data_IF_007742551724
#
_entry.id   IF_007742551724
#
_cell.length_a   1.000
_cell.length_b   1.000
_cell.length_c   1.000
_cell.angle_alpha   90.00
_cell.angle_beta   90.00
_cell.angle_gamma   90.00
#
_symmetry.space_group_name_H-M   'P 1'
#
loop_
_entity.id
_entity.type
_entity.pdbx_description
1 polymer ?
#
# COMPACT_ATOMS: atom_id res chain seq x y z
N UNK A 1 0.42 -15.05 -4.77
CA UNK A 1 0.14 -14.71 -5.97
C UNK A 1 -0.88 -13.42 -6.27
N UNK A 2 -0.43 -12.27 -6.21
CA UNK A 2 -1.87 -11.34 -6.04
C UNK A 2 -2.61 -11.16 -7.41
N UNK A 3 -2.36 -11.97 -8.92
CA UNK A 3 -2.83 -11.70 -10.16
C UNK A 3 -2.94 -13.12 -10.55
N UNK A 4 -3.21 -14.35 -9.58
CA UNK A 4 -3.39 -15.97 -10.09
C UNK A 4 -4.32 -16.13 -10.99
N UNK A 5 -5.29 -15.17 -10.88
CA UNK A 5 -6.59 -14.87 -11.73
C UNK A 5 -6.52 -14.85 -13.03
N UNK A 6 -5.55 -13.80 -13.08
CA UNK A 6 -5.50 -13.60 -14.62
C UNK A 6 -5.16 -14.94 -15.34
N UNK A 7 -4.17 -15.90 -14.44
CA UNK A 7 -4.16 -16.70 -15.41
C UNK A 7 -2.65 -16.96 -16.35
N UNK A 8 -1.82 -15.91 -16.11
CA UNK A 8 -0.96 -15.62 -16.64
C UNK A 8 0.37 -15.10 -15.91
N UNK A 9 1.40 -15.53 -15.91
CA UNK A 9 2.59 -15.39 -14.70
C UNK A 9 2.89 -14.02 -15.59
N UNK A 10 3.16 -12.86 -14.51
CA UNK A 10 3.21 -11.37 -14.78
C UNK A 10 4.30 -11.39 -14.38
N UNK A 11 5.30 -11.98 -13.73
CA UNK A 11 6.91 -12.11 -13.65
C UNK A 11 7.89 -12.25 -15.16
N UNK A 12 6.79 -12.50 -16.42
CA UNK A 12 7.49 -12.98 -17.36
C UNK A 12 6.84 -11.86 -18.61
N UNK A 13 6.32 -10.68 -17.70
CA UNK A 13 5.69 -9.36 -18.32
C UNK A 13 6.71 -8.25 -18.47
N UNK A 14 7.16 -8.28 -19.40
CA UNK A 14 8.58 -7.15 -18.93
C UNK A 14 7.91 -5.75 -20.01
N UNK A 15 7.31 -5.43 -20.21
CA UNK A 15 6.20 -4.28 -21.12
C UNK A 15 5.51 -4.04 -20.40
N UNK A 16 5.52 -2.41 -19.57
CA UNK A 16 4.44 -1.66 -18.92
C UNK A 16 2.87 -1.84 -19.72
N UNK A 17 2.84 -1.27 -20.94
CA UNK A 17 1.61 -1.49 -21.56
C UNK A 17 1.25 -2.78 -21.87
N UNK A 18 1.84 -3.74 -22.06
CA UNK A 18 1.31 -5.20 -21.74
C UNK A 18 0.77 -5.78 -20.41
N UNK A 19 1.04 -5.42 -19.37
CA UNK A 19 1.31 -4.87 -17.84
C UNK A 19 0.16 -4.49 -17.34
N UNK A 20 -0.06 -2.97 -17.30
CA UNK A 20 -1.51 -2.58 -17.00
C UNK A 20 -2.79 -3.14 -16.92
N UNK A 21 -2.89 -3.50 -18.38
CA UNK A 21 -4.35 -3.97 -18.16
C UNK A 21 -4.72 -4.89 -17.12
N UNK A 22 -4.03 -6.08 -17.08
CA UNK A 22 -3.90 -6.80 -16.52
C UNK A 22 -4.49 -6.39 -14.54
N UNK A 23 -3.27 -5.50 -14.89
CA UNK A 23 -3.41 -5.18 -13.12
C UNK A 23 -4.67 -4.26 -12.83
N UNK A 24 -4.86 -2.89 -13.93
CA UNK A 24 -6.21 -2.70 -13.77
C UNK A 24 -7.44 -3.36 -13.86
N UNK A 25 -7.65 -4.53 -14.58
CA UNK A 25 -8.89 -4.90 -14.57
C UNK A 25 -9.20 -5.91 -13.13
N UNK A 26 -8.36 -6.19 -12.22
CA UNK A 26 -8.75 -6.62 -10.60
C UNK A 26 -9.54 -5.47 -9.78
N UNK A 27 -10.64 -6.06 -9.71
CA UNK A 27 -11.38 -5.07 -8.66
C UNK A 27 -11.19 -5.11 -7.18
N UNK A 28 -11.38 -4.46 -6.64
CA UNK A 28 -11.24 -4.17 -4.94
C UNK A 28 -11.77 -4.90 -4.19
N UNK A 29 -13.17 -4.98 -4.74
CA UNK A 29 -13.64 -6.31 -3.92
C UNK A 29 -13.12 -7.72 -4.23
N UNK A 30 -12.45 -8.32 -5.21
CA UNK A 30 -12.06 -9.13 -5.48
C UNK A 30 -10.02 -8.88 -4.59
N UNK A 31 -9.37 -8.33 -4.74
CA UNK A 31 -8.60 -8.03 -3.92
C UNK A 31 -8.81 -8.23 -2.43
N UNK A 32 -9.66 -7.35 -1.72
CA UNK A 32 -9.93 -7.27 -0.76
C UNK A 32 -10.36 -9.20 0.10
N UNK A 33 -11.30 -9.30 -1.12
CA UNK A 33 -11.61 -10.95 -0.78
C UNK A 33 -10.57 -11.88 -0.64
N UNK A 34 -9.16 -11.69 -1.16
CA UNK A 34 -8.22 -12.19 -1.30
C UNK A 34 -7.44 -12.63 -0.59
N UNK A 35 -6.94 -11.19 0.12
CA UNK A 35 -6.24 -10.99 1.58
C UNK A 35 -6.69 -11.00 2.63
N UNK A 36 -8.29 -11.57 2.55
CA UNK A 36 -8.83 -11.95 3.98
C UNK A 36 -8.68 -13.14 3.96
N UNK A 37 -9.11 -13.84 2.29
CA UNK A 37 -8.43 -15.49 2.93
C UNK A 37 -6.98 -15.73 2.77
N UNK A 38 -5.77 -15.13 2.65
CA UNK A 38 -4.57 -15.18 2.74
C UNK A 38 -4.58 -14.91 4.07
N UNK A 39 -5.23 -13.97 4.80
CA UNK A 39 -4.49 -13.85 6.27
C UNK A 39 -5.29 -15.46 7.12
N UNK A 40 -6.79 -15.94 7.17
CA UNK A 40 -7.40 -16.55 7.15
C UNK A 40 -6.45 -18.31 7.12
N UNK A 41 -5.75 -18.67 5.58
CA UNK A 41 -4.90 -19.37 5.29
C UNK A 41 -4.17 -19.43 6.49
N UNK A 42 -3.08 -18.31 6.54
CA UNK A 42 -1.61 -17.71 7.32
C UNK A 42 -2.11 -18.57 8.89
N UNK A 43 -3.80 -18.20 9.39
CA UNK A 43 -3.89 -18.65 10.65
C UNK A 43 -3.88 -19.89 10.64
N UNK A 44 -4.60 -20.45 9.84
CA UNK A 44 -4.86 -22.31 10.11
C UNK A 44 -3.41 -22.97 9.62
N UNK A 45 -2.17 -22.49 9.04
CA UNK A 45 -0.88 -22.56 9.07
C UNK A 45 -0.13 -22.12 10.38
N UNK A 46 -0.85 -21.88 11.46
CA UNK A 46 0.00 -21.35 12.48
C UNK A 46 0.34 -20.30 12.60
N UNK A 47 0.28 -18.70 11.93
CA UNK A 47 0.23 -17.42 11.66
C UNK A 47 -0.59 -17.09 13.07
N UNK A 48 0.46 -16.22 13.50
CA UNK A 48 -0.43 -15.22 14.71
C UNK A 48 -0.78 -14.24 14.30
N UNK A 49 -2.48 -13.83 13.76
CA UNK A 49 -3.30 -12.98 13.16
C UNK A 49 -3.56 -11.69 13.87
N UNK A 50 -2.84 -11.89 15.45
CA UNK A 50 -3.30 -11.11 16.80
C UNK A 50 -2.18 -10.11 16.34
N UNK A 51 -0.54 -10.10 15.22
CA UNK A 51 0.02 -9.65 14.85
C UNK A 51 0.12 -9.51 13.35
N UNK A 52 -1.20 -9.22 13.02
CA UNK A 52 -1.42 -9.06 11.65
C UNK A 52 -0.94 -7.86 10.60
N UNK A 53 0.06 -7.51 10.28
CA UNK A 53 0.64 -6.44 9.00
C UNK A 53 0.17 -6.69 7.71
N UNK A 54 0.58 -5.21 7.09
CA UNK A 54 0.71 -5.62 5.68
C UNK A 54 1.64 -4.23 5.25
N UNK A 55 1.94 -4.96 4.05
CA UNK A 55 2.47 -3.47 3.34
C UNK A 55 3.07 -3.60 1.89
N UNK A 56 3.41 -2.77 1.23
CA UNK A 56 2.68 -2.82 -0.44
C UNK A 56 3.70 -1.76 -0.83
N UNK A 57 3.60 -1.80 -2.00
CA UNK A 57 5.11 -0.83 -3.13
C UNK A 57 3.76 -0.48 -4.03
N UNK A 58 3.35 0.67 -4.84
CA UNK A 58 3.30 1.11 -5.96
C UNK A 58 1.64 0.92 -5.51
N UNK A 59 0.69 0.20 -6.58
CA UNK A 59 -0.27 -0.79 -6.42
C UNK A 59 -0.48 -1.29 -5.60
N UNK A 60 0.69 -2.40 -4.57
CA UNK A 60 -0.19 -2.48 -3.55
C UNK A 60 0.12 -1.60 -2.39
N UNK A 61 0.62 -0.35 -2.51
CA UNK A 61 0.74 0.34 -1.72
C UNK A 61 -0.73 0.77 -1.32
N UNK A 62 -1.41 1.09 -2.48
CA UNK A 62 -2.74 1.38 -2.35
C UNK A 62 -3.64 0.03 -2.08
N UNK A 63 -3.28 -0.78 -2.22
CA UNK A 63 -3.84 -2.19 -1.43
C UNK A 63 -4.12 -1.92 0.11
N UNK A 64 -2.81 -1.39 0.60
CA UNK A 64 -2.83 -1.12 2.08
C UNK A 64 -3.71 -0.41 2.86
N UNK A 65 -3.74 1.08 1.83
CA UNK A 65 -4.95 1.80 2.55
C UNK A 65 -6.26 1.17 2.35
N UNK A 66 -6.51 0.88 1.22
CA UNK A 66 -7.71 -0.48 1.14
C UNK A 66 -8.03 -1.48 2.31
N UNK A 67 -6.93 -2.29 2.38
CA UNK A 67 -7.33 -3.27 3.44
C UNK A 67 -7.10 -2.78 5.11
N UNK A 68 -6.54 -1.48 5.39
CA UNK A 68 -6.49 -1.02 6.57
C UNK A 68 -8.11 -0.17 7.02
N UNK A 69 -8.49 -0.03 5.70
CA UNK A 69 -10.22 0.70 5.67
C UNK A 69 -11.10 -0.56 5.83
N UNK A 70 -10.99 -1.66 5.68
CA UNK A 70 -11.30 -2.76 5.44
C UNK A 70 -11.65 -3.79 6.61
N UNK A 71 -10.08 -3.80 6.95
CA UNK A 71 -9.88 -5.40 7.77
C UNK A 71 -10.07 -4.84 9.49
N UNK A 72 -10.71 -4.61 10.46
CA UNK A 72 -10.52 -4.98 11.49
C UNK A 72 -9.80 -5.72 12.40
N UNK A 73 -9.14 -7.20 11.75
CA UNK A 73 -8.17 -7.50 12.51
C UNK A 73 -6.43 -6.95 12.08
N UNK A 74 -6.32 -6.01 11.10
CA UNK A 74 -5.07 -5.45 10.93
C UNK A 74 -4.25 -4.84 11.98
N UNK A 75 -3.37 -4.95 12.40
CA UNK A 75 -2.41 -3.65 13.14
C UNK A 75 -1.88 -2.72 12.80
N UNK A 76 -1.31 -2.75 11.80
CA UNK A 76 -0.43 -1.65 11.46
C UNK A 76 -0.24 -1.75 9.63
N UNK A 77 -0.40 -1.26 8.30
CA UNK A 77 0.02 -0.73 7.17
C UNK A 77 0.84 -0.01 6.86
N UNK A 78 1.98 -0.31 6.14
CA UNK A 78 2.88 0.52 5.26
C UNK A 78 2.99 0.61 3.48
N UNK A 79 2.58 1.72 3.06
CA UNK A 79 2.26 1.80 2.42
C UNK A 79 3.70 3.03 1.17
N UNK A 80 4.08 2.30 0.43
CA UNK A 80 5.21 2.77 0.05
C UNK A 80 4.76 3.13 -1.54
N UNK A 81 4.80 4.37 -1.61
CA UNK A 81 4.31 5.25 -2.99
C UNK A 81 2.81 4.69 -3.48
N UNK A 82 2.01 4.45 -2.91
CA UNK A 82 0.45 3.91 -3.21
C UNK A 82 -0.50 5.01 -3.36
N UNK A 83 -0.69 4.90 -4.37
CA UNK A 83 -1.73 6.52 -4.86
C UNK A 83 -2.94 6.31 -3.33
N UNK A 84 -3.19 8.06 -4.05
CA UNK A 84 -3.97 7.84 -2.64
C UNK A 84 -5.16 8.82 -3.77
N UNK A 85 -5.14 9.23 -4.93
CA UNK A 85 -6.79 9.65 -5.56
C UNK A 85 -6.38 8.59 -6.70
N UNK A 86 -7.36 8.11 -6.93
CA UNK A 86 -7.74 7.47 -8.77
C UNK A 86 -8.66 8.31 -9.15
N UNK A 87 -8.57 8.35 -10.31
CA UNK A 87 -9.55 8.30 -11.31
C UNK A 87 -10.90 7.59 -11.44
N UNK A 88 -12.30 7.97 -11.22
CA UNK A 88 -13.53 7.56 -11.45
C UNK A 88 -13.42 6.06 -12.13
N UNK A 89 -13.90 5.12 -11.31
CA UNK A 89 -13.56 3.42 -12.14
C UNK A 89 -14.58 2.54 -11.52
N UNK A 90 -14.95 1.70 -12.16
CA UNK A 90 -16.21 0.75 -11.45
C UNK A 90 -15.93 -0.10 -10.77
N UNK A 91 -14.85 -0.72 -11.16
CA UNK A 91 -13.61 -1.38 -10.50
C UNK A 91 -12.99 -1.33 -9.12
N UNK A 92 -12.29 0.12 -9.10
CA UNK A 92 -12.62 1.02 -7.92
C UNK A 92 -12.85 2.14 -7.82
N UNK A 93 -14.22 1.72 -6.55
CA UNK A 93 -15.10 2.43 -6.59
C UNK A 93 -14.92 3.55 -5.39
N UNK A 94 -13.83 3.74 -4.74
CA UNK A 94 -13.56 4.76 -3.66
C UNK A 94 -11.75 4.81 -3.83
N UNK A 95 -11.18 5.86 -4.23
CA UNK A 95 -9.84 6.10 -3.84
C UNK A 95 -9.49 5.80 -2.36
N UNK A 96 -8.26 5.98 -2.00
CA UNK A 96 -7.79 5.65 -0.45
C UNK A 96 -8.01 6.85 0.20
N UNK A 97 -7.95 8.50 -0.54
CA UNK A 97 -8.94 9.36 -0.26
C UNK A 97 -9.94 9.49 0.72
N UNK A 98 -11.08 8.89 -0.51
CA UNK A 98 -12.25 8.77 0.07
C UNK A 98 -12.72 7.49 1.00
N UNK A 99 -11.53 6.54 1.61
CA UNK A 99 -11.71 5.77 2.12
C UNK A 99 -11.08 6.31 3.91
N UNK A 100 -10.42 7.50 3.81
CA UNK A 100 -9.87 8.23 5.29
C UNK A 100 -10.66 8.01 5.94
N UNK A 101 -12.06 8.26 5.94
CA UNK A 101 -12.83 8.42 7.20
C UNK A 101 -13.47 6.32 8.09
N UNK A 102 -13.07 6.00 6.95
CA UNK A 102 -13.13 4.56 7.29
C UNK A 102 -12.10 3.79 7.84
N UNK A 103 -10.86 4.01 7.84
CA UNK A 103 -9.67 3.26 8.19
C UNK A 103 -9.85 2.94 9.71
N UNK A 104 -9.54 1.30 9.62
CA UNK A 104 -9.37 0.81 11.21
C UNK A 104 -8.08 0.52 11.75
N UNK A 105 -7.25 0.31 10.95
CA UNK A 105 -6.10 0.64 11.21
C UNK A 105 -4.83 1.09 11.16
N UNK A 106 -3.65 1.82 11.62
CA UNK A 106 -2.71 2.96 11.55
C UNK A 106 -1.86 2.20 10.39
N UNK A 107 -1.50 3.58 9.78
CA UNK A 107 -0.89 3.47 8.28
C UNK A 107 0.28 4.24 8.11
N UNK A 108 1.10 4.14 7.65
CA UNK A 108 2.53 4.19 7.64
C UNK A 108 2.91 4.84 5.76
N UNK A 109 2.47 6.11 5.49
CA UNK A 109 2.42 6.41 4.08
C UNK A 109 4.40 6.95 4.15
N UNK A 110 4.97 5.87 2.80
CA UNK A 110 6.36 6.62 2.36
C UNK A 110 6.22 6.73 1.16
N UNK A 111 6.51 8.34 0.87
CA UNK A 111 6.42 8.65 -0.78
C UNK A 111 7.57 9.55 -1.20
N UNK A 112 7.95 9.62 -2.44
CA UNK A 112 8.98 10.40 -2.37
C UNK A 112 8.52 11.82 -3.42
N UNK A 113 9.64 12.37 -3.02
CA UNK A 113 8.77 14.22 -2.85
C UNK A 113 8.84 14.46 -4.57
N UNK A 114 9.47 13.98 -5.37
CA UNK A 114 9.92 13.55 -7.22
C UNK A 114 8.57 12.92 -7.92
N UNK A 115 7.89 12.36 -6.72
CA UNK A 115 7.17 11.73 -7.97
C UNK A 115 5.92 12.52 -7.96
N UNK A 116 5.98 12.35 -9.69
CA UNK A 116 4.93 13.00 -10.45
C UNK A 116 3.66 12.36 -10.75
N UNK A 117 3.61 11.24 -9.97
CA UNK A 117 1.91 10.70 -10.07
C UNK A 117 1.50 11.18 -8.82
N UNK A 118 1.90 11.00 -7.89
CA UNK A 118 1.68 11.30 -6.15
C UNK A 118 2.37 12.88 -6.15
N UNK A 119 2.15 13.52 -6.18
CA UNK A 119 2.70 14.90 -5.46
C UNK A 119 2.71 15.12 -4.37
N UNK A 120 3.64 15.81 -3.72
CA UNK A 120 3.56 16.16 -1.93
C UNK A 120 1.99 16.64 -1.24
N UNK A 121 1.75 17.76 -2.18
CA UNK A 121 0.20 18.36 -2.26
C UNK A 121 -1.02 16.96 -2.27
N UNK A 122 -0.82 15.73 -2.37
CA UNK A 122 -1.69 14.69 -2.38
C UNK A 122 -1.33 13.99 -1.16
N UNK A 123 -0.71 13.49 -0.36
CA UNK A 123 -0.07 13.46 0.21
C UNK A 123 -0.34 14.52 1.67
N UNK A 124 -0.31 15.77 1.76
CA UNK A 124 -0.90 17.00 2.66
C UNK A 124 -1.98 16.61 2.99
N UNK A 125 -3.17 16.58 1.77
CA UNK A 125 -4.31 16.17 1.59
C UNK A 125 -4.79 14.81 2.34
N UNK A 126 -4.56 13.69 1.83
CA UNK A 126 -4.86 12.68 2.98
C UNK A 126 -4.34 12.81 3.92
N UNK A 127 -3.43 13.10 4.14
CA UNK A 127 -2.32 13.80 5.96
C UNK A 127 -3.86 14.45 6.79
N UNK A 128 -4.75 15.84 5.92
CA UNK A 128 -5.80 16.05 6.61
C UNK A 128 -6.82 15.70 6.83
N UNK A 129 -6.95 14.86 5.78
CA UNK A 129 -8.31 14.13 6.00
C UNK A 129 -8.54 12.99 6.87
N UNK A 130 -7.40 12.05 6.78
CA UNK A 130 -7.31 11.48 8.02
C UNK A 130 -7.23 11.75 9.41
N UNK A 131 -6.20 13.07 9.60
CA UNK A 131 -6.79 14.14 10.60
C UNK A 131 -7.69 14.80 11.43
N UNK A 132 -8.48 14.97 10.49
CA UNK A 132 -10.06 15.35 10.35
C UNK A 132 -11.01 14.11 10.93
N UNK A 133 -10.56 13.40 10.36
CA UNK A 133 -11.39 11.94 10.69
C UNK A 133 -10.95 11.49 12.21
N UNK A 134 -10.03 11.75 12.65
CA UNK A 134 -9.03 11.22 13.83
C UNK A 134 -8.75 9.92 14.07
N UNK A 135 -8.24 9.76 12.42
CA UNK A 135 -7.49 8.28 12.19
C UNK A 135 -5.89 8.52 12.63
N UNK A 136 -5.24 7.66 12.86
CA UNK A 136 -3.80 7.36 13.07
C UNK A 136 -3.03 7.07 11.51
N UNK A 137 -2.28 8.25 11.26
CA UNK A 137 -1.27 7.60 10.02
C UNK A 137 -0.42 9.00 10.28
N UNK A 138 0.69 8.05 9.82
CA UNK A 138 1.91 8.58 9.74
C UNK A 138 2.85 9.22 8.37
N UNK A 139 3.43 10.04 7.83
CA UNK A 139 3.53 10.16 6.79
C UNK A 139 5.08 10.45 6.61
N UNK A 140 5.71 10.32 5.77
CA UNK A 140 7.18 10.43 5.57
C UNK A 140 7.54 10.78 3.66
N UNK A 141 8.01 12.12 3.29
CA UNK A 141 8.34 12.31 2.01
C UNK A 141 9.50 12.60 2.09
N UNK A 142 10.19 11.08 1.23
CA UNK A 142 11.59 11.70 1.13
C UNK A 142 12.17 12.24 -0.25
N UNK A 143 13.10 13.54 0.05
CA UNK A 143 13.47 14.56 -1.09
C UNK A 143 14.51 13.56 -1.70
N UNK A 144 14.19 13.96 -2.93
CA UNK A 144 15.40 13.42 -4.30
C UNK A 144 14.65 11.93 -4.96
N UNK A 145 13.46 11.95 -4.12
CA UNK A 145 12.82 10.14 -4.44
C UNK A 145 11.80 10.68 -5.10
N UNK A 146 11.69 9.61 -6.24
CA UNK A 146 10.70 9.61 -7.56
C UNK A 146 9.81 8.23 -7.63
N UNK A 147 9.00 8.02 -8.07
CA UNK A 147 8.05 6.88 -8.16
C UNK A 147 9.19 5.63 -7.80
N UNK A 148 8.48 5.01 -6.92
CA UNK A 148 9.51 3.39 -7.31
C UNK A 148 10.62 3.75 -6.50
N UNK A 149 11.04 4.52 -5.78
CA UNK A 149 12.49 4.98 -5.04
C UNK A 149 13.30 3.46 -4.31
N UNK A 150 12.27 2.70 -4.15
CA UNK A 150 12.89 1.41 -3.38
C UNK A 150 12.74 -0.24 -4.25
N UNK A 151 12.63 0.06 -5.42
CA UNK A 151 12.66 -0.72 -6.62
C UNK A 151 14.56 -0.50 -6.88
N UNK A 152 15.04 -1.51 -6.57
CA UNK A 152 16.42 -1.86 -6.77
C UNK A 152 17.02 -1.86 -8.10
N UNK A 153 15.98 -2.76 -8.92
CA UNK A 153 15.81 -3.39 -10.37
C UNK A 153 15.83 -2.17 -11.22
N UNK A 154 15.23 -0.43 -10.77
CA UNK A 154 14.69 0.19 -11.75
C UNK A 154 15.82 1.65 -11.53
N UNK A 155 15.40 2.36 -12.49
CA UNK A 155 16.80 3.83 -12.32
C UNK A 155 15.75 5.05 -11.90
N UNK A 156 14.93 4.56 -11.04
CA UNK A 156 14.14 5.29 -10.42
C UNK A 156 14.66 5.00 -8.71
N UNK A 157 15.74 3.93 -8.08
CA UNK A 157 16.13 3.29 -7.21
C UNK A 157 17.59 4.64 -6.48
N UNK A 158 16.49 4.74 -5.23
CA UNK A 158 17.58 5.77 -4.50
C UNK A 158 17.87 4.98 -2.98
N UNK A 159 19.25 4.61 -2.88
CA UNK A 159 19.82 3.03 -1.75
C UNK A 159 19.64 4.18 -0.44
N UNK A 160 19.66 5.50 -0.64
CA UNK A 160 19.88 5.95 0.73
C UNK A 160 18.25 6.01 1.43
N UNK A 161 17.47 6.67 0.56
CA UNK A 161 16.19 6.81 1.02
C UNK A 161 15.26 5.63 1.10
N UNK A 162 15.60 4.04 0.41
CA UNK A 162 15.35 2.96 0.42
C UNK A 162 15.10 2.36 1.84
N UNK A 163 17.03 2.26 2.17
CA UNK A 163 17.96 1.50 3.40
C UNK A 163 16.70 2.73 4.39
N UNK A 164 16.27 4.10 4.51
CA UNK A 164 15.80 4.91 5.44
C UNK A 164 14.10 4.60 5.70
N UNK A 165 13.20 4.21 4.23
CA UNK A 165 12.11 3.63 4.37
C UNK A 165 11.96 2.39 5.29
N UNK A 166 12.54 1.16 4.67
CA UNK A 166 13.23 0.22 5.40
C UNK A 166 12.75 0.26 6.57
N UNK A 167 13.64 1.20 7.25
CA UNK A 167 14.25 1.10 9.22
C UNK A 167 12.74 1.67 9.28
N UNK A 168 12.25 3.03 8.83
CA UNK A 168 11.01 3.28 9.54
C UNK A 168 9.78 2.41 9.65
N UNK A 169 9.52 1.08 8.59
CA UNK A 169 8.80 0.26 8.35
C UNK A 169 8.87 -0.33 9.31
N UNK A 170 10.17 -0.92 9.83
CA UNK A 170 10.66 -2.39 10.75
C UNK A 170 10.03 -1.14 12.26
N UNK A 171 10.58 0.18 12.34
CA UNK A 171 10.06 0.39 13.69
C UNK A 171 8.43 0.88 13.72
N UNK A 172 7.55 1.24 12.64
CA UNK A 172 6.26 1.31 12.63
C UNK A 172 5.55 -0.12 13.34
N UNK A 173 5.99 -1.33 12.42
CA UNK A 173 5.63 -2.85 12.87
C UNK A 173 6.20 -3.09 14.61
N UNK A 174 7.51 -2.57 14.68
CA UNK A 174 6.98 -2.84 15.88
C UNK A 174 6.42 -2.23 16.84
N UNK A 175 6.14 -0.46 16.85
CA UNK A 175 5.29 0.10 16.99
C UNK A 175 4.14 -0.43 17.51
N UNK A 176 3.10 -1.18 16.83
CA UNK A 176 2.42 -1.45 16.59
C UNK A 176 2.40 -3.24 16.94
N UNK A 177 3.68 -3.73 17.51
CA UNK A 177 3.86 -4.78 17.74
C UNK A 177 3.24 -6.31 16.75
N UNK A 178 3.66 -5.82 15.22
CA UNK A 178 3.38 -6.36 14.06
C UNK A 178 4.77 -7.33 14.36
N UNK A 179 6.09 -6.85 14.57
CA UNK A 179 7.40 -7.35 14.53
C UNK A 179 8.00 -6.91 16.23
N UNK A 180 8.40 -8.15 16.84
CA UNK A 180 9.18 -8.26 17.52
C UNK A 180 10.44 -7.25 18.10
#
# INVERSE_FOLDING_TARGET
DYYYRAGVDLTKITEIPKLMPIVNAKPDSELLSDLDATAAWAKSQGGDTGRLGIVGFCRGGRSVWEYAAHSSQLKAGVAFYGSLIDPPNPLWPKSPMQLAGDMKAPVLGLYGAEDQGIPPAQVEQMKAALAAAGKTAEFHIFPGAPHGFHADYRPSYRKEQAEQAWGEMQAWFRKYKVLT
#
